data_IF_645198247867
#
_entry.id   IF_645198247867
#
_cell.length_a   1.000
_cell.length_b   1.000
_cell.length_c   1.000
_cell.angle_alpha   90.00
_cell.angle_beta   90.00
_cell.angle_gamma   90.00
#
_symmetry.space_group_name_H-M   'P 1'
#
loop_
_entity.id
_entity.type
_entity.pdbx_description
1 polymer ?
#
# COMPACT_ATOMS: atom_id res chain seq x y z
N UNK A 1 10.32 -8.54 -3.31
CA UNK A 1 9.29 -7.73 -2.37
C UNK A 1 8.58 -8.45 -1.60
N UNK A 2 8.08 -8.28 -0.30
CA UNK A 2 7.26 -8.82 0.64
C UNK A 2 5.75 -9.39 -0.44
N UNK A 3 4.70 -8.78 -1.21
CA UNK A 3 3.78 -8.90 -1.75
C UNK A 3 3.96 -9.93 -3.02
N UNK A 4 5.01 -9.65 -3.85
CA UNK A 4 4.77 -10.40 -5.05
C UNK A 4 4.97 -12.04 -5.09
N UNK A 5 5.20 -12.25 -3.59
CA UNK A 5 5.02 -13.85 -3.59
C UNK A 5 3.63 -14.68 -3.36
N UNK A 6 2.64 -13.11 -2.84
CA UNK A 6 1.65 -13.33 -2.78
C UNK A 6 0.63 -13.24 -3.70
N UNK A 7 1.30 -13.08 -4.98
CA UNK A 7 0.11 -12.61 -6.15
C UNK A 7 -0.01 -11.32 -6.49
N UNK A 8 0.57 -10.67 -5.60
CA UNK A 8 0.34 -8.72 -5.81
C UNK A 8 1.13 -8.21 -7.01
N UNK A 9 0.67 -7.45 -8.23
CA UNK A 9 1.47 -6.63 -8.87
C UNK A 9 1.81 -5.30 -8.26
N UNK A 10 3.14 -4.80 -8.75
CA UNK A 10 4.14 -3.82 -7.79
C UNK A 10 4.13 -3.04 -8.86
N UNK A 11 3.90 -1.45 -8.68
CA UNK A 11 4.00 -0.55 -10.07
C UNK A 11 4.41 0.41 -8.75
N UNK A 12 6.12 0.79 -9.49
CA UNK A 12 6.54 2.23 -8.67
C UNK A 12 6.44 3.39 -9.67
N UNK A 13 5.36 4.19 -8.81
CA UNK A 13 5.32 5.47 -9.22
C UNK A 13 6.18 6.67 -8.90
N UNK A 14 7.37 6.36 -9.80
CA UNK A 14 8.35 7.49 -9.45
C UNK A 14 8.24 8.73 -10.34
N UNK A 15 7.69 10.10 -10.06
CA UNK A 15 7.42 10.72 -10.82
C UNK A 15 8.54 12.19 -11.06
N UNK A 16 9.19 12.64 -12.16
CA UNK A 16 9.94 13.77 -11.64
C UNK A 16 8.97 15.33 -11.90
N UNK A 17 7.51 14.42 -12.56
CA UNK A 17 6.46 15.79 -12.75
C UNK A 17 5.34 15.40 -12.58
N UNK A 18 5.20 15.43 -10.88
CA UNK A 18 4.28 16.37 -10.21
C UNK A 18 2.95 15.02 -9.01
N UNK A 19 3.84 14.13 -8.73
CA UNK A 19 3.41 13.62 -7.66
C UNK A 19 4.50 13.75 -5.90
N UNK A 20 4.07 15.07 -5.26
CA UNK A 20 4.82 14.78 -4.65
C UNK A 20 5.65 14.11 -3.20
N UNK A 21 5.01 12.78 -3.51
CA UNK A 21 5.85 11.48 -2.76
C UNK A 21 6.26 10.43 -3.68
N UNK A 22 7.14 9.53 -3.04
CA UNK A 22 7.28 8.28 -4.33
C UNK A 22 5.64 7.22 -3.92
N UNK A 23 5.32 6.82 -4.93
CA UNK A 23 4.34 6.30 -4.75
C UNK A 23 4.18 5.07 -5.39
N UNK A 24 4.10 4.14 -4.34
CA UNK A 24 3.87 2.35 -4.76
C UNK A 24 2.79 1.74 -4.91
N UNK A 25 2.24 1.65 -6.22
CA UNK A 25 1.01 1.14 -6.54
C UNK A 25 0.61 -0.42 -6.42
N UNK A 26 -0.12 -1.06 -5.34
CA UNK A 26 -0.26 -2.36 -5.35
C UNK A 26 -1.58 -2.96 -5.43
N UNK A 27 -1.50 -3.93 -6.43
CA UNK A 27 -2.88 -4.51 -7.47
C UNK A 27 -2.84 -5.80 -8.02
N UNK A 28 -4.03 -6.18 -7.32
CA UNK A 28 -4.35 -7.49 -8.10
C UNK A 28 -5.70 -7.46 -9.38
N UNK A 29 -5.23 -7.97 -10.45
CA UNK A 29 -6.17 -8.29 -11.27
C UNK A 29 -6.78 -9.17 -11.42
N UNK A 30 -8.37 -9.04 -11.19
CA UNK A 30 -8.92 -10.37 -11.69
C UNK A 30 -9.69 -10.01 -13.28
N UNK A 31 -10.37 -10.49 -14.10
CA UNK A 31 -11.59 -10.53 -14.69
C UNK A 31 -13.00 -9.31 -14.76
N UNK A 32 -13.35 -9.70 -13.33
CA UNK A 32 -14.27 -8.64 -13.18
C UNK A 32 -14.47 -8.08 -12.19
N UNK A 33 -13.41 -7.44 -11.47
CA UNK A 33 -12.78 -6.51 -10.76
C UNK A 33 -10.97 -6.23 -10.66
N UNK A 34 -10.68 -4.99 -10.60
CA UNK A 34 -9.22 -4.87 -10.06
C UNK A 34 -9.39 -3.70 -8.61
N UNK A 35 -8.49 -4.69 -7.58
CA UNK A 35 -8.25 -4.08 -6.09
C UNK A 35 -6.94 -3.14 -6.52
N UNK A 36 -7.12 -2.36 -5.88
CA UNK A 36 -5.64 -1.41 -5.69
C UNK A 36 -5.45 -0.45 -4.57
N UNK A 37 -4.54 -0.25 -4.34
CA UNK A 37 -3.87 0.32 -3.31
C UNK A 37 -2.63 1.31 -3.57
N UNK A 38 -2.43 1.94 -2.82
CA UNK A 38 -1.39 3.21 -3.41
C UNK A 38 -0.81 3.38 -2.13
N UNK A 39 0.45 3.13 -1.82
CA UNK A 39 1.42 3.23 -0.72
C UNK A 39 2.46 4.39 -0.95
N UNK A 40 2.32 5.48 0.69
CA UNK A 40 3.71 6.22 0.37
C UNK A 40 4.28 6.15 1.36
N UNK A 41 5.19 7.14 1.86
CA UNK A 41 6.22 7.04 3.14
C UNK A 41 5.92 8.31 3.85
N UNK A 42 5.77 8.65 4.23
CA UNK A 42 5.44 9.53 5.32
C UNK A 42 6.33 9.77 6.66
N UNK A 43 6.04 11.08 7.12
CA UNK A 43 7.14 11.29 8.19
C UNK A 43 5.94 10.98 9.45
N UNK A 44 6.07 10.41 10.56
CA UNK A 44 5.24 10.31 11.56
C UNK A 44 5.79 10.96 12.99
N UNK A 45 5.29 11.01 14.07
CA UNK A 45 5.78 11.68 15.08
C UNK A 45 6.95 10.91 15.79
N UNK A 46 7.48 11.62 16.00
CA UNK A 46 9.42 11.32 16.43
C UNK A 46 10.24 11.05 15.95
N UNK A 47 10.10 11.82 14.56
CA UNK A 47 11.41 11.74 13.70
C UNK A 47 11.55 10.57 12.56
N UNK A 48 10.32 9.29 12.99
CA UNK A 48 10.90 8.21 12.00
C UNK A 48 9.86 8.27 10.57
N UNK A 49 9.73 7.29 9.71
CA UNK A 49 9.07 7.42 8.88
C UNK A 49 7.96 5.95 9.09
N UNK A 50 6.89 6.05 8.19
CA UNK A 50 5.50 4.86 8.07
C UNK A 50 5.83 4.74 6.60
N UNK A 51 5.13 3.57 6.35
CA UNK A 51 4.06 3.53 5.27
C UNK A 51 3.38 3.96 5.44
N UNK A 52 2.29 4.40 4.65
CA UNK A 52 0.85 4.92 4.55
C UNK A 52 0.08 4.52 3.58
N UNK A 53 -1.27 4.39 3.63
CA UNK A 53 -2.24 4.01 1.94
C UNK A 53 -2.48 5.97 1.73
N UNK A 54 -2.08 6.38 0.54
CA UNK A 54 -1.77 7.07 -0.52
C UNK A 54 -3.50 7.60 -0.13
N UNK A 55 -4.40 6.92 0.04
CA UNK A 55 -5.74 7.64 0.04
C UNK A 55 -5.59 8.55 1.28
N UNK A 56 -5.90 7.73 2.31
CA UNK A 56 -6.26 8.23 3.37
C UNK A 56 -4.60 8.69 4.12
N UNK A 57 -3.60 9.58 3.57
CA UNK A 57 -2.52 10.31 3.92
C UNK A 57 -1.83 9.83 5.65
N UNK A 58 -1.96 10.57 6.54
CA UNK A 58 -1.50 10.55 7.42
C UNK A 58 -2.29 9.54 8.40
N UNK A 59 -3.78 9.56 8.29
CA UNK A 59 -4.02 8.67 9.20
C UNK A 59 -3.93 6.82 8.31
N UNK A 60 -3.67 6.71 7.50
CA UNK A 60 -3.30 5.59 6.49
C UNK A 60 -2.39 4.98 7.12
N UNK A 61 -1.60 4.65 8.28
CA UNK A 61 -0.55 4.72 8.94
C UNK A 61 -0.68 2.79 8.72
N UNK A 62 0.12 1.99 7.98
CA UNK A 62 0.10 0.63 7.85
C UNK A 62 0.92 0.05 8.89
N UNK A 63 2.65 0.54 8.81
CA UNK A 63 3.70 -0.01 9.50
C UNK A 63 4.85 1.10 9.58
N UNK A 64 5.83 1.33 10.44
CA UNK A 64 7.30 1.83 10.33
C UNK A 64 7.79 1.37 9.18
N UNK A 65 9.07 2.20 8.91
CA UNK A 65 9.81 2.41 7.85
C UNK A 65 10.85 1.26 8.29
N UNK A 66 11.15 -0.08 7.98
CA UNK A 66 12.22 -0.63 8.80
C UNK A 66 11.66 -2.07 8.27
N UNK A 67 10.08 -2.16 9.00
CA UNK A 67 9.01 -3.40 8.63
C UNK A 67 8.25 -2.86 7.55
N UNK A 68 8.87 -3.52 6.36
CA UNK A 68 8.25 -4.28 5.53
C UNK A 68 6.95 -5.31 5.33
N UNK A 69 7.58 -5.75 6.29
CA UNK A 69 6.69 -7.32 6.28
C UNK A 69 5.35 -6.95 6.94
N UNK A 70 5.51 -6.58 7.85
CA UNK A 70 3.81 -5.93 8.25
C UNK A 70 3.19 -4.98 7.95
N UNK A 71 3.71 -4.13 7.13
CA UNK A 71 3.22 -3.24 5.84
C UNK A 71 2.83 -4.01 4.70
N UNK A 72 3.10 -5.09 4.23
CA UNK A 72 2.74 -5.76 3.12
C UNK A 72 1.26 -7.02 3.94
N UNK A 73 1.27 -7.50 5.38
CA UNK A 73 0.17 -7.74 6.18
C UNK A 73 -0.84 -7.07 5.94
N UNK A 74 -0.79 -5.80 6.14
CA UNK A 74 -1.82 -4.63 6.40
C UNK A 74 -2.90 -4.58 4.76
N UNK A 75 -1.35 -4.59 4.03
CA UNK A 75 -1.84 -4.28 2.41
C UNK A 75 -2.87 -5.22 1.82
N UNK A 76 -2.29 -6.13 2.12
CA UNK A 76 -2.97 -7.84 2.19
C UNK A 76 -4.40 -7.99 2.46
N UNK A 77 -4.38 -7.73 3.70
CA UNK A 77 -5.97 -7.33 4.40
C UNK A 77 -7.09 -6.29 4.08
N UNK A 78 -6.29 -5.29 4.43
CA UNK A 78 -7.27 -4.45 3.22
C UNK A 78 -7.77 -4.34 1.57
N UNK A 79 -6.34 -5.42 1.22
CA UNK A 79 -7.15 -5.72 -0.29
C UNK A 79 -8.00 -6.89 -0.22
N UNK A 80 -8.18 -7.70 0.44
CA UNK A 80 -8.79 -9.11 0.19
C UNK A 80 -9.74 -8.23 0.78
N UNK A 81 -10.33 -7.48 2.23
CA UNK A 81 -11.78 -6.23 1.92
C UNK A 81 -11.99 -6.38 1.15
N UNK A 82 -11.36 -5.65 0.58
CA UNK A 82 -12.07 -5.38 -0.91
C UNK A 82 -12.08 -6.03 -1.86
N UNK A 83 -11.76 -6.99 -2.41
CA UNK A 83 -12.26 -8.32 -2.81
C UNK A 83 -13.06 -8.92 -2.64
N UNK A 84 -13.43 -9.25 -1.47
CA UNK A 84 -14.54 -10.17 -0.71
C UNK A 84 -15.26 -9.05 0.28
N UNK A 85 -16.47 -8.02 -0.33
CA UNK A 85 -16.97 -7.44 0.68
C UNK A 85 -18.28 -8.17 1.67
N UNK A 86 -17.73 -8.25 2.53
CA UNK A 86 -18.80 -9.00 3.51
C UNK A 86 -18.72 -10.38 3.87
N UNK A 87 -17.33 -11.08 3.84
CA UNK A 87 -16.79 -12.05 4.42
C UNK A 87 -16.42 -12.17 5.93
N UNK A 88 -16.32 -11.06 6.66
CA UNK A 88 -16.06 -10.68 7.84
C UNK A 88 -17.07 -9.65 8.88
#
# INVERSE_FOLDING_TARGET
MALEPRGWRLVRLYRPQGFPVPLLWVYAGGPDDHVGLGVVVLAVPGGAWGYHDAERGRRGYLAPCGDAKAAAEQVEDLLKHRMFPGTW
#
